data_IF_227864105569
#
_entry.id   IF_227864105569
#
_cell.length_a   1.000
_cell.length_b   1.000
_cell.length_c   1.000
_cell.angle_alpha   90.00
_cell.angle_beta   90.00
_cell.angle_gamma   90.00
#
_symmetry.space_group_name_H-M   'P 1'
#
loop_
_entity.id
_entity.type
_entity.pdbx_description
1 polymer ?
#
# COMPACT_ATOMS: atom_id res chain seq x y z
N UNK A 1 -15.03 14.97 16.69
CA UNK A 1 -16.43 15.45 15.47
C UNK A 1 -16.35 14.74 14.15
N UNK A 2 -17.31 14.19 13.94
CA UNK A 2 -17.02 13.50 12.13
C UNK A 2 -17.72 14.73 11.83
N UNK A 3 -17.22 14.88 10.11
CA UNK A 3 -17.78 15.82 9.83
C UNK A 3 -18.17 14.86 8.01
N UNK A 4 -19.30 15.36 7.53
CA UNK A 4 -19.60 14.55 6.27
C UNK A 4 -19.06 15.42 4.94
N UNK A 5 -18.44 14.64 4.39
CA UNK A 5 -18.46 15.54 2.94
C UNK A 5 -18.74 14.41 2.00
N UNK A 6 -18.86 15.14 0.70
CA UNK A 6 -19.74 14.64 -0.40
C UNK A 6 -18.82 14.71 -1.15
N UNK A 7 -18.50 13.95 -2.14
CA UNK A 7 -17.78 13.73 -3.41
C UNK A 7 -18.63 13.53 -4.79
N UNK A 8 -18.79 14.70 -6.04
CA UNK A 8 -19.34 14.41 -6.50
C UNK A 8 -18.46 13.56 -7.15
N UNK A 9 -19.76 12.58 -8.29
CA UNK A 9 -19.42 12.38 -9.05
C UNK A 9 -18.96 10.21 -8.76
N UNK A 10 -18.35 9.35 -9.25
CA UNK A 10 -18.21 7.87 -9.04
C UNK A 10 -19.59 7.46 -9.40
N UNK A 11 -19.10 5.76 -9.19
CA UNK A 11 -20.58 4.65 -9.18
C UNK A 11 -20.49 3.96 -8.22
N UNK A 12 -21.95 3.60 -8.14
CA UNK A 12 -22.60 2.35 -6.70
C UNK A 12 -21.98 1.84 -7.65
N UNK A 13 -20.93 0.98 -6.61
CA UNK A 13 -20.73 -0.75 -7.36
C UNK A 13 -21.05 -1.23 -5.79
N UNK A 14 -22.22 -2.56 -5.85
CA UNK A 14 -22.38 -3.82 -5.39
C UNK A 14 -21.09 -4.64 -4.82
N UNK A 15 -20.92 -4.36 -3.00
CA UNK A 15 -20.10 -5.50 -2.85
C UNK A 15 -20.42 -6.88 -2.67
N UNK A 16 -19.18 -7.48 -3.44
CA UNK A 16 -19.63 -8.51 -3.80
C UNK A 16 -19.09 -9.80 -2.82
N UNK A 17 -18.20 -9.83 -1.87
CA UNK A 17 -17.31 -10.30 -1.69
C UNK A 17 -17.60 -9.58 0.25
N UNK A 18 -18.06 -10.21 0.84
CA UNK A 18 -18.21 -9.41 2.50
C UNK A 18 -17.20 -10.44 3.21
N UNK A 19 -16.23 -10.01 3.97
CA UNK A 19 -15.73 -10.41 5.18
C UNK A 19 -16.98 -10.09 6.03
N UNK A 20 -17.43 -11.66 6.69
CA UNK A 20 -17.97 -11.62 7.71
C UNK A 20 -17.30 -11.52 8.99
N UNK A 21 -16.18 -11.74 9.00
CA UNK A 21 -15.20 -11.79 10.01
C UNK A 21 -14.72 -10.79 11.01
N UNK A 22 -14.38 -10.32 11.90
CA UNK A 22 -14.23 -9.56 12.84
C UNK A 22 -12.34 -9.49 13.55
N UNK A 23 -12.43 -10.81 13.07
CA UNK A 23 -11.03 -11.01 13.19
C UNK A 23 -9.50 -11.89 12.63
N UNK A 24 -8.39 -11.27 12.09
CA UNK A 24 -7.56 -12.11 11.12
C UNK A 24 -7.09 -13.11 11.78
N UNK A 25 -7.54 -14.23 10.93
CA UNK A 25 -6.57 -15.14 10.98
C UNK A 25 -4.96 -15.08 10.94
N UNK A 26 -3.81 -15.51 11.88
CA UNK A 26 -2.86 -15.43 11.78
C UNK A 26 -1.97 -16.64 11.16
N UNK A 27 -1.17 -16.17 10.62
CA UNK A 27 -0.25 -17.30 9.74
C UNK A 27 1.23 -17.23 10.39
N UNK A 28 1.24 -18.16 11.16
CA UNK A 28 2.40 -18.68 11.65
C UNK A 28 3.60 -19.31 11.35
N UNK A 29 2.66 -20.54 10.62
CA UNK A 29 3.39 -21.39 9.59
C UNK A 29 3.67 -21.58 8.20
N UNK A 30 3.99 -20.29 8.06
CA UNK A 30 4.79 -20.11 7.26
C UNK A 30 6.07 -20.66 6.31
N UNK A 31 6.06 -21.90 5.66
CA UNK A 31 7.54 -22.23 5.89
C UNK A 31 8.57 -21.56 4.83
N UNK A 32 8.31 -20.69 3.83
CA UNK A 32 8.99 -19.63 2.88
C UNK A 32 8.48 -18.30 2.54
N UNK A 33 9.42 -17.56 3.29
CA UNK A 33 9.14 -16.09 2.46
C UNK A 33 10.04 -15.69 1.72
N UNK A 34 9.50 -14.59 0.65
CA UNK A 34 10.17 -14.49 -0.48
C UNK A 34 10.26 -12.88 -0.20
N UNK A 35 11.51 -11.93 -0.40
CA UNK A 35 11.98 -10.49 0.30
C UNK A 35 12.47 -10.26 -0.89
N UNK A 36 11.49 -9.33 -2.01
CA UNK A 36 12.42 -8.90 -3.03
C UNK A 36 12.89 -7.30 -3.00
N UNK A 37 14.50 -7.12 -3.64
CA UNK A 37 15.20 -6.25 -3.05
C UNK A 37 15.01 -5.15 -4.06
N UNK A 38 13.75 -4.20 -4.02
CA UNK A 38 13.56 -3.32 -5.59
C UNK A 38 14.80 -2.34 -5.43
N UNK A 39 14.97 -2.21 -6.31
CA UNK A 39 15.52 -0.66 -6.54
C UNK A 39 14.44 0.60 -6.67
N UNK A 40 14.44 1.58 -5.93
CA UNK A 40 14.05 3.13 -5.87
C UNK A 40 14.50 3.91 -6.91
N UNK A 41 13.97 4.29 -7.75
CA UNK A 41 14.58 5.28 -8.71
C UNK A 41 15.65 4.73 -9.51
N UNK A 42 16.91 5.28 -9.52
CA UNK A 42 17.77 4.62 -9.79
C UNK A 42 18.98 4.08 -8.53
N UNK A 43 18.10 3.99 -7.41
CA UNK A 43 19.04 3.59 -6.26
C UNK A 43 18.67 2.25 -6.04
N UNK A 44 20.22 1.29 -6.58
CA UNK A 44 19.55 -0.16 -6.07
C UNK A 44 19.18 -0.05 -4.91
N UNK A 45 19.00 -1.85 -4.26
CA UNK A 45 19.72 -2.22 -2.88
C UNK A 45 20.15 -3.74 -3.34
N UNK A 46 21.09 -3.73 -3.22
CA UNK A 46 21.63 -5.20 -2.76
C UNK A 46 21.84 -5.92 -1.72
N UNK A 47 21.94 -7.39 -1.75
CA UNK A 47 21.59 -8.33 -1.07
C UNK A 47 22.83 -8.06 0.43
N UNK A 48 22.62 -7.97 1.38
CA UNK A 48 24.17 -8.04 2.76
C UNK A 48 23.70 -9.96 3.50
N UNK A 49 23.52 -10.53 2.51
CA UNK A 49 23.60 -12.08 2.97
C UNK A 49 23.26 -12.81 1.82
N UNK A 50 24.12 -13.87 1.77
CA UNK A 50 24.13 -15.06 0.94
C UNK A 50 23.68 -16.36 0.67
N UNK A 51 23.48 -16.96 0.06
CA UNK A 51 23.01 -18.30 0.59
C UNK A 51 23.56 -19.45 1.23
N UNK A 52 22.31 -19.97 2.65
CA UNK A 52 23.44 -20.82 3.85
C UNK A 52 23.30 -19.41 4.85
N UNK A 53 23.26 -18.24 4.76
CA UNK A 53 23.63 -17.34 6.08
C UNK A 53 22.27 -17.90 6.86
N UNK A 54 22.12 -17.74 8.17
CA UNK A 54 20.91 -17.54 8.91
C UNK A 54 21.29 -15.97 9.14
N UNK A 55 19.40 -15.83 9.14
CA UNK A 55 19.08 -14.38 9.65
C UNK A 55 18.10 -14.78 10.70
N UNK A 56 17.91 -13.49 10.89
CA UNK A 56 17.18 -12.84 12.61
C UNK A 56 15.66 -12.17 11.97
N UNK A 57 14.24 -12.41 12.58
CA UNK A 57 13.36 -11.39 11.85
C UNK A 57 13.89 -9.97 12.68
N UNK A 58 13.13 -9.59 11.36
CA UNK A 58 14.05 -7.78 11.32
C UNK A 58 15.67 -7.48 11.05
N UNK A 59 16.75 -8.63 11.24
CA UNK A 59 17.58 -8.42 10.33
C UNK A 59 17.31 -7.60 8.75
N UNK A 60 18.48 -7.07 8.76
CA UNK A 60 18.28 -6.10 7.08
C UNK A 60 19.42 -7.00 6.68
N UNK A 61 18.72 -7.46 5.24
CA UNK A 61 19.52 -8.33 4.25
C UNK A 61 19.06 -7.67 3.44
N UNK A 62 18.79 -6.37 2.96
CA UNK A 62 18.98 -5.54 1.72
C UNK A 62 19.28 -4.25 1.87
N UNK A 63 20.80 -3.55 1.71
CA UNK A 63 20.49 -2.41 1.86
C UNK A 63 20.82 -1.68 0.14
N UNK A 64 20.41 -0.25 0.61
CA UNK A 64 20.67 1.00 -0.81
C UNK A 64 22.07 0.85 -0.84
N UNK A 65 22.13 1.11 -2.16
CA UNK A 65 23.68 1.83 -3.15
C UNK A 65 24.06 3.22 -2.37
N UNK A 66 22.78 3.86 -2.08
CA UNK A 66 22.93 5.62 -2.25
C UNK A 66 21.74 5.65 -1.32
N UNK A 67 21.91 7.24 -0.57
CA UNK A 67 20.40 7.47 -0.26
C UNK A 67 19.29 8.00 -1.06
N UNK A 68 18.29 8.24 -0.62
CA UNK A 68 17.14 7.70 -1.87
C UNK A 68 16.28 6.71 -1.72
N UNK A 69 16.97 5.45 -1.63
CA UNK A 69 16.61 3.83 -1.35
C UNK A 69 16.16 3.29 0.12
N UNK A 70 15.72 2.05 -0.45
CA UNK A 70 15.06 1.74 0.97
C UNK A 70 16.20 0.40 1.49
N UNK A 71 15.83 0.69 3.06
CA UNK A 71 16.25 -1.17 3.29
C UNK A 71 14.98 -1.98 3.52
N UNK A 72 15.75 -3.63 3.67
CA UNK A 72 15.02 -4.60 3.38
C UNK A 72 15.16 -5.37 4.71
N UNK A 73 14.19 -6.06 5.16
CA UNK A 73 14.36 -6.74 6.27
C UNK A 73 13.84 -8.02 6.24
N UNK A 74 14.52 -9.01 6.56
CA UNK A 74 13.87 -10.34 6.91
C UNK A 74 12.61 -10.39 7.86
N UNK A 75 11.41 -11.07 7.10
CA UNK A 75 10.36 -11.07 8.22
C UNK A 75 10.30 -12.38 9.11
N UNK A 76 11.04 -13.07 8.74
CA UNK A 76 11.38 -14.14 10.12
C UNK A 76 12.65 -14.61 10.12
N UNK A 77 12.85 -15.43 11.02
CA UNK A 77 13.99 -15.95 11.17
C UNK A 77 14.26 -17.41 10.41
N UNK A 78 15.60 -17.60 10.25
CA UNK A 78 15.29 -18.72 9.53
C UNK A 78 16.80 -19.11 8.88
N UNK A 79 16.97 -19.44 7.67
CA UNK A 79 18.16 -19.40 6.89
C UNK A 79 17.92 -19.07 5.01
N UNK A 80 18.65 -18.05 4.68
CA UNK A 80 18.17 -18.18 3.20
C UNK A 80 18.82 -19.38 2.13
N UNK A 81 17.31 -19.97 1.82
CA UNK A 81 17.46 -20.64 0.93
C UNK A 81 18.28 -20.63 -0.58
N UNK A 82 17.82 -19.01 -1.08
CA UNK A 82 18.48 -18.75 -2.25
C UNK A 82 18.32 -17.44 -2.18
N UNK A 83 19.39 -16.51 -3.14
CA UNK A 83 19.30 -15.51 -3.79
C UNK A 83 19.70 -15.57 -4.99
N UNK A 84 18.31 -15.25 -5.72
CA UNK A 84 18.28 -15.29 -7.06
C UNK A 84 17.45 -13.83 -8.02
N UNK A 85 17.34 -13.76 -9.53
CA UNK A 85 17.53 -12.89 -10.15
C UNK A 85 15.42 -12.93 -10.19
N UNK A 86 14.82 -12.29 -10.07
CA UNK A 86 13.28 -12.52 -10.31
C UNK A 86 13.09 -10.95 -11.52
N UNK A 87 12.45 -11.92 -12.52
CA UNK A 87 11.76 -10.31 -13.37
C UNK A 87 10.63 -9.86 -13.39
N UNK A 88 10.37 -9.17 -13.20
CA UNK A 88 9.07 -8.19 -12.76
C UNK A 88 8.52 -7.95 -13.91
N UNK A 89 6.78 -7.56 -13.74
CA UNK A 89 6.09 -7.56 -14.88
C UNK A 89 6.31 -5.63 -15.39
N UNK A 90 6.93 -4.97 -15.00
CA UNK A 90 7.51 -4.25 -16.15
C UNK A 90 8.79 -4.24 -16.60
N UNK A 91 9.58 -5.49 -16.48
CA UNK A 91 10.12 -6.20 -17.78
C UNK A 91 12.01 -5.54 -16.43
N UNK A 92 12.12 -5.24 -15.16
CA UNK A 92 12.96 -5.05 -14.27
C UNK A 92 13.35 -6.45 -14.08
N UNK A 93 15.03 -6.65 -13.67
CA UNK A 93 15.25 -7.55 -12.88
C UNK A 93 15.37 -7.04 -11.45
N UNK A 94 15.16 -7.27 -10.25
CA UNK A 94 15.55 -7.43 -9.10
C UNK A 94 15.98 -8.61 -8.52
N UNK A 95 16.51 -8.68 -7.35
CA UNK A 95 17.41 -9.97 -6.37
C UNK A 95 16.50 -9.94 -5.59
N UNK A 96 16.47 -11.68 -5.67
CA UNK A 96 14.87 -12.25 -4.61
C UNK A 96 15.83 -13.00 -3.64
N UNK A 97 15.50 -12.61 -1.94
CA UNK A 97 15.89 -13.09 -1.09
C UNK A 97 14.43 -13.93 -0.90
N UNK A 98 14.56 -15.89 -0.66
CA UNK A 98 14.12 -16.46 -0.47
C UNK A 98 14.48 -16.64 0.99
N UNK A 99 13.53 -16.96 2.24
CA UNK A 99 14.28 -17.38 3.42
C UNK A 99 13.33 -18.78 3.89
N UNK A 100 14.04 -19.43 4.12
CA UNK A 100 13.63 -20.93 4.67
C UNK A 100 13.40 -20.43 6.38
N UNK A 101 11.88 -20.42 6.60
CA UNK A 101 11.14 -20.24 8.26
C UNK A 101 11.59 -21.29 9.05
N UNK A 102 12.24 -21.05 10.08
CA UNK A 102 12.82 -21.55 10.97
C UNK A 102 11.42 -21.93 12.39
N UNK A 103 10.43 -21.29 12.27
CA UNK A 103 9.47 -21.11 12.83
C UNK A 103 9.58 -21.03 14.48
N UNK A 104 10.94 -20.21 15.08
CA UNK A 104 11.08 -19.73 15.83
C UNK A 104 10.97 -18.34 16.58
N UNK A 105 10.57 -17.63 15.49
CA UNK A 105 10.43 -16.12 15.44
C UNK A 105 11.13 -15.16 16.54
N UNK A 106 12.85 -15.86 16.02
CA UNK A 106 13.66 -15.47 16.98
C UNK A 106 13.93 -14.05 16.42
N UNK A 107 14.55 -12.80 16.79
CA UNK A 107 14.40 -11.28 16.27
C UNK A 107 15.46 -10.86 16.79
N UNK A 108 15.75 -9.76 15.96
CA UNK A 108 16.65 -9.16 16.52
C UNK A 108 16.61 -8.09 17.57
N UNK A 109 17.24 -7.66 18.63
CA UNK A 109 17.40 -6.98 19.78
C UNK A 109 16.37 -5.36 18.89
N UNK A 110 15.56 -4.73 19.68
CA UNK A 110 14.87 -3.62 19.11
C UNK A 110 15.30 -2.28 19.21
N UNK A 111 15.24 -1.70 18.02
CA UNK A 111 16.16 -0.43 17.76
C UNK A 111 15.20 0.64 18.05
N UNK A 112 14.98 1.08 19.52
CA UNK A 112 13.39 2.05 19.68
C UNK A 112 14.85 3.40 19.24
N UNK A 113 13.61 4.38 19.00
CA UNK A 113 13.52 5.38 18.54
C UNK A 113 14.39 6.68 20.17
N UNK A 114 15.28 7.22 19.88
CA UNK A 114 16.12 7.90 21.31
C UNK A 114 15.48 8.84 21.71
N UNK A 115 14.97 8.59 22.70
CA UNK A 115 14.28 10.64 23.44
C UNK A 115 12.73 9.84 23.62
N UNK A 116 12.41 11.14 24.04
CA UNK A 116 10.78 11.77 23.88
C UNK A 116 10.24 11.90 22.58
N UNK A 117 9.16 11.51 21.96
CA UNK A 117 8.36 11.73 21.04
C UNK A 117 8.15 13.15 20.75
N UNK A 118 7.70 13.69 21.80
CA UNK A 118 7.09 15.04 22.14
C UNK A 118 8.67 15.90 22.08
N UNK A 119 9.73 15.91 22.13
CA UNK A 119 10.53 16.50 22.21
C UNK A 119 11.52 16.27 21.15
N UNK A 120 11.25 15.42 20.34
CA UNK A 120 11.76 15.09 18.74
C UNK A 120 12.09 16.16 17.85
N UNK A 121 13.23 16.72 17.31
CA UNK A 121 13.23 17.16 16.26
C UNK A 121 12.90 16.30 14.54
N UNK A 122 11.69 17.16 13.98
CA UNK A 122 11.22 16.47 12.52
C UNK A 122 12.62 15.60 11.93
N UNK A 123 13.75 16.02 11.77
CA UNK A 123 15.01 15.37 10.86
C UNK A 123 15.34 13.41 11.75
N UNK A 124 15.40 14.01 13.52
CA UNK A 124 15.55 12.53 13.99
C UNK A 124 14.29 11.76 13.81
N UNK A 125 13.05 12.23 13.69
CA UNK A 125 11.77 11.48 13.28
C UNK A 125 11.90 10.61 11.94
N UNK A 126 12.33 11.79 11.15
CA UNK A 126 12.26 11.34 9.05
C UNK A 126 13.78 10.23 9.39
N UNK A 127 15.04 10.57 10.20
CA UNK A 127 16.01 9.28 10.01
C UNK A 127 15.44 8.14 10.53
N UNK A 128 14.93 7.99 11.62
CA UNK A 128 14.14 7.17 12.55
C UNK A 128 13.75 5.65 11.43
N UNK A 129 12.49 6.49 10.57
CA UNK A 129 11.27 6.46 9.18
C UNK A 129 12.20 5.55 8.45
N UNK A 130 13.70 6.05 7.98
CA UNK A 130 14.61 5.78 7.19
C UNK A 130 15.57 4.49 7.64
N UNK A 131 15.85 4.55 8.91
CA UNK A 131 16.77 3.22 9.11
C UNK A 131 15.41 2.16 9.32
N UNK A 132 14.12 2.14 9.71
CA UNK A 132 13.21 1.41 10.02
C UNK A 132 12.76 0.73 8.25
N UNK A 133 13.14 1.22 7.46
CA UNK A 133 12.20 1.13 5.81
C UNK A 133 11.23 1.01 5.70
N UNK A 134 10.45 1.97 6.14
CA UNK A 134 9.10 2.08 6.02
C UNK A 134 8.49 2.49 4.47
N UNK A 135 7.65 2.26 3.92
CA UNK A 135 6.80 2.49 2.77
C UNK A 135 5.55 2.85 2.90
N UNK A 136 5.56 3.63 1.99
CA UNK A 136 4.36 4.64 1.65
C UNK A 136 4.04 4.98 0.17
N UNK A 137 3.15 3.91 -0.80
CA UNK A 137 2.54 4.31 -1.51
C UNK A 137 3.68 3.71 -2.65
N UNK A 138 4.29 3.14 -2.45
CA UNK A 138 5.42 2.11 -3.28
C UNK A 138 6.66 3.02 -3.24
N UNK A 139 7.16 4.10 -2.61
CA UNK A 139 7.96 4.66 -1.92
C UNK A 139 8.66 4.72 -0.90
N UNK A 140 10.26 4.94 -0.65
CA UNK A 140 10.42 4.73 0.80
C UNK A 140 9.73 6.18 1.75
N UNK A 141 8.83 5.70 2.60
CA UNK A 141 8.33 6.92 3.61
C UNK A 141 9.57 8.33 3.98
N UNK A 142 10.42 7.72 4.30
CA UNK A 142 11.26 9.19 4.47
C UNK A 142 11.30 9.96 3.52
N UNK A 143 11.54 9.56 2.14
CA UNK A 143 12.05 10.23 0.58
C UNK A 143 10.36 11.07 0.17
N UNK A 144 9.51 10.56 1.11
CA UNK A 144 7.89 11.59 0.59
C UNK A 144 7.81 12.35 1.21
N UNK A 145 8.73 12.05 2.70
CA UNK A 145 8.47 12.95 4.24
C UNK A 145 9.38 14.26 3.58
N UNK A 146 10.53 14.14 3.48
CA UNK A 146 11.44 15.38 2.81
C UNK A 146 11.13 15.91 1.84
N UNK A 147 10.36 15.34 0.72
CA UNK A 147 9.83 16.22 -0.42
C UNK A 147 8.28 16.57 -0.29
N UNK A 148 8.16 16.22 1.30
CA UNK A 148 6.92 17.89 1.46
C UNK A 148 7.25 19.13 1.35
N UNK A 149 6.54 19.90 0.70
CA UNK A 149 6.58 21.48 0.70
C UNK A 149 6.48 22.19 1.76
N UNK A 150 7.30 23.00 2.65
CA UNK A 150 6.54 23.91 3.87
C UNK A 150 5.29 24.61 4.03
N UNK A 151 4.94 25.08 2.20
CA UNK A 151 3.19 24.88 2.70
C UNK A 151 2.47 23.95 3.20
N UNK A 152 2.86 22.81 3.59
CA UNK A 152 1.97 22.13 3.98
C UNK A 152 1.19 21.68 5.38
N UNK A 153 0.01 22.19 5.03
CA UNK A 153 -0.56 22.61 6.13
C UNK A 153 -1.76 21.41 6.55
N UNK A 154 -1.65 20.16 5.95
CA UNK A 154 -2.66 19.26 6.75
C UNK A 154 -2.14 17.60 6.11
N UNK A 155 -1.95 17.13 7.11
CA UNK A 155 -2.08 15.86 7.15
C UNK A 155 -3.27 15.10 6.67
N UNK A 156 -3.64 13.98 5.42
CA UNK A 156 -4.69 13.23 5.29
C UNK A 156 -4.80 11.55 5.20
N UNK A 157 -4.75 11.17 6.30
CA UNK A 157 -5.08 9.82 6.71
C UNK A 157 -6.25 9.15 5.98
N UNK A 158 -6.00 8.50 4.70
CA UNK A 158 -6.74 7.63 3.93
C UNK A 158 -7.07 6.87 4.05
N UNK A 159 -8.28 6.32 5.35
CA UNK A 159 -9.00 5.15 4.99
C UNK A 159 -10.13 4.71 4.24
N UNK A 160 -10.70 5.84 2.92
CA UNK A 160 -11.50 5.33 1.95
C UNK A 160 -11.52 4.12 1.38
N UNK A 161 -12.45 3.53 0.94
CA UNK A 161 -12.77 2.23 0.69
C UNK A 161 -13.90 1.80 -0.51
N UNK A 162 -13.79 2.18 -1.45
CA UNK A 162 -14.93 1.99 -2.48
C UNK A 162 -14.82 0.66 -3.49
N UNK A 163 -13.93 -0.22 -3.28
CA UNK A 163 -13.49 -1.41 -3.94
C UNK A 163 -15.14 -2.80 -3.49
N UNK A 164 -15.53 -3.30 -4.34
CA UNK A 164 -16.58 -4.32 -4.13
C UNK A 164 -15.86 -5.52 -2.89
N UNK A 165 -14.71 -6.03 -3.34
CA UNK A 165 -14.46 -6.78 -2.70
C UNK A 165 -13.05 -6.31 -1.44
N UNK A 166 -13.43 -5.25 -0.98
CA UNK A 166 -12.00 -4.76 -0.19
C UNK A 166 -12.65 -3.92 0.86
N UNK A 167 -12.93 -4.47 2.41
CA UNK A 167 -12.92 -3.96 3.52
C UNK A 167 -11.62 -3.88 4.77
N UNK A 168 -10.57 -3.84 3.98
CA UNK A 168 -9.37 -3.91 4.85
C UNK A 168 -9.34 -2.38 5.86
N UNK A 169 -9.62 -1.40 5.25
CA UNK A 169 -9.52 -0.05 6.18
C UNK A 169 -10.53 -0.07 7.11
N UNK A 170 -11.91 -0.83 6.91
CA UNK A 170 -12.84 -0.72 7.74
C UNK A 170 -12.18 -1.54 8.76
N UNK A 171 -11.96 -2.86 8.39
CA UNK A 171 -11.22 -3.75 9.57
C UNK A 171 -10.17 -3.27 10.55
N UNK A 172 -9.19 -2.41 9.87
CA UNK A 172 -8.30 -1.90 10.73
C UNK A 172 -8.55 -0.45 11.16
N UNK A 173 -9.69 0.14 11.00
CA UNK A 173 -10.76 1.15 12.02
C UNK A 173 -10.91 0.67 12.97
N UNK A 174 -11.80 -0.54 12.90
CA UNK A 174 -12.57 -1.39 13.90
C UNK A 174 -11.54 -1.88 15.06
N UNK A 175 -10.29 -2.62 14.39
CA UNK A 175 -9.30 -3.14 15.78
C UNK A 175 -7.78 -2.73 15.47
N UNK A 176 -7.67 -1.39 15.09
CA UNK A 176 -6.72 -0.65 15.17
C UNK A 176 -6.18 0.80 15.31
N UNK A 177 -7.55 1.11 15.66
CA UNK A 177 -8.08 2.63 15.36
C UNK A 177 -6.65 3.53 16.22
N UNK A 178 -6.43 3.28 17.57
CA UNK A 178 -5.49 4.07 18.18
C UNK A 178 -3.95 3.89 17.19
N UNK A 179 -3.70 2.57 16.86
CA UNK A 179 -2.47 2.79 16.12
C UNK A 179 -2.32 3.73 14.85
N UNK A 180 -3.70 3.95 14.30
CA UNK A 180 -3.77 4.69 12.96
C UNK A 180 -3.88 6.01 14.03
N UNK A 181 -4.48 6.11 14.72
CA UNK A 181 -4.53 7.86 15.00
C UNK A 181 -3.12 8.45 15.83
N UNK A 182 -2.07 7.19 16.61
CA UNK A 182 -1.02 7.96 17.37
C UNK A 182 -0.37 7.46 16.19
N UNK A 183 0.03 6.68 14.85
CA UNK A 183 0.69 6.98 13.93
C UNK A 183 0.74 8.66 13.40
N UNK A 184 -0.76 8.82 13.10
CA UNK A 184 -0.92 10.38 12.39
C UNK A 184 -0.21 11.16 13.34
N UNK A 185 -0.16 11.22 14.61
CA UNK A 185 -0.08 11.99 15.48
C UNK A 185 1.65 12.30 15.23
N UNK A 186 2.58 10.65 15.66
CA UNK A 186 3.73 10.88 15.00
C UNK A 186 4.36 11.71 14.06
N UNK A 187 3.17 11.40 12.61
CA UNK A 187 3.55 11.89 11.41
C UNK A 187 3.27 13.70 11.39
N UNK A 188 1.93 14.28 12.54
CA UNK A 188 2.08 15.26 12.61
C UNK A 188 2.98 16.01 12.90
N UNK A 189 3.85 15.60 13.78
CA UNK A 189 4.94 15.99 14.48
C UNK A 189 6.21 15.71 13.78
N UNK A 190 6.22 14.94 12.90
CA UNK A 190 7.84 14.75 11.84
C UNK A 190 7.18 16.28 10.53
N UNK A 191 6.06 16.08 10.62
CA UNK A 191 5.81 17.09 9.38
C UNK A 191 5.75 18.62 10.09
N UNK A 192 6.23 18.91 11.12
CA UNK A 192 5.37 20.16 12.19
C UNK A 192 3.88 20.58 11.78
N UNK A 193 3.03 19.93 11.39
CA UNK A 193 1.57 20.01 10.92
C UNK A 193 0.79 19.51 11.72
N UNK A 194 0.26 20.85 12.62
CA UNK A 194 -0.95 21.11 13.48
C UNK A 194 -2.50 19.89 13.22
N UNK A 195 -2.61 19.73 11.90
CA UNK A 195 -4.23 19.62 11.26
C UNK A 195 -3.95 18.26 10.77
N UNK A 196 -5.11 17.51 11.34
CA UNK A 196 -5.01 16.08 10.16
C UNK A 196 -6.35 15.39 10.24
N UNK A 197 -6.94 14.81 9.10
CA UNK A 197 -8.04 14.47 8.79
C UNK A 197 -7.78 13.01 8.38
N UNK A 198 -8.57 12.21 9.08
CA UNK A 198 -8.45 10.62 8.72
C UNK A 198 -9.93 10.53 8.17
N UNK A 199 -10.15 10.20 7.38
CA UNK A 199 -11.15 9.72 6.12
C UNK A 199 -11.48 8.47 6.12
N UNK A 200 -12.93 8.19 5.93
CA UNK A 200 -13.42 6.73 6.44
C UNK A 200 -15.12 7.04 5.06
N UNK A 201 -15.39 5.78 4.85
CA UNK A 201 -16.41 5.72 4.47
C UNK A 201 -17.67 5.58 5.71
N UNK A 202 -18.75 6.60 5.49
CA UNK A 202 -19.36 6.84 6.77
C UNK A 202 -20.60 5.82 6.98
N UNK A 203 -20.95 5.23 6.21
CA UNK A 203 -21.50 3.82 6.22
C UNK A 203 -20.63 3.04 7.22
N UNK A 204 -19.59 2.98 7.61
CA UNK A 204 -18.46 1.93 8.48
C UNK A 204 -18.55 2.75 9.63
N UNK A 205 -19.82 2.59 10.59
CA UNK A 205 -20.31 3.17 12.30
C UNK A 205 -19.16 2.64 12.84
N UNK A 206 -19.23 1.55 12.98
CA UNK A 206 -18.40 1.06 14.14
C UNK A 206 -16.69 1.49 14.46
N UNK A 207 -16.14 1.48 13.21
CA UNK A 207 -15.02 1.94 12.36
C UNK A 207 -14.66 3.90 12.75
N UNK A 208 -15.93 4.40 12.76
CA UNK A 208 -16.08 5.83 12.68
C UNK A 208 -16.00 5.76 14.37
N UNK A 209 -16.91 4.95 14.85
CA UNK A 209 -16.56 5.50 16.65
C UNK A 209 -15.36 5.34 16.77
N UNK A 210 -15.06 3.85 17.09
CA UNK A 210 -13.62 3.22 17.00
C UNK A 210 -12.42 4.92 16.81
N UNK A 211 -12.38 5.63 15.22
CA UNK A 211 -11.39 6.83 15.85
C UNK A 211 -11.86 7.67 16.08
N UNK A 212 -13.24 7.73 16.62
CA UNK A 212 -13.58 9.43 17.20
C UNK A 212 -13.29 9.00 18.94
N UNK A 213 -13.37 7.69 19.42
CA UNK A 213 -12.81 7.31 21.07
C UNK A 213 -11.34 7.65 20.82
N UNK A 214 -10.61 6.86 19.77
CA UNK A 214 -9.11 6.76 19.87
C UNK A 214 -8.38 8.26 19.82
N UNK A 215 -9.40 9.04 18.94
CA UNK A 215 -9.10 10.72 18.73
C UNK A 215 -9.41 11.53 20.32
N UNK A 216 -10.11 11.00 20.94
CA UNK A 216 -10.61 11.79 22.06
C UNK A 216 -10.74 13.10 21.94
N UNK A 217 -10.46 13.92 23.10
CA UNK A 217 -10.82 15.31 23.47
C UNK A 217 -10.01 16.33 22.27
N UNK A 218 -9.10 15.53 21.09
CA UNK A 218 -8.03 16.33 20.43
C UNK A 218 -9.00 16.99 19.43
N UNK A 219 -8.86 18.28 19.27
CA UNK A 219 -8.89 19.39 18.26
C UNK A 219 -8.54 19.35 16.66
N UNK A 220 -7.26 18.51 16.95
CA UNK A 220 -5.99 18.99 16.01
C UNK A 220 -6.48 17.65 14.89
N UNK A 221 -7.24 16.49 15.15
CA UNK A 221 -6.71 15.55 14.45
C UNK A 221 -8.62 15.09 14.25
N UNK A 222 -9.23 14.98 13.41
CA UNK A 222 -10.91 14.93 12.94
C UNK A 222 -11.04 13.71 12.04
N UNK A 223 -12.44 13.55 12.25
CA UNK A 223 -12.56 12.54 11.00
C UNK A 223 -13.68 12.80 10.20
N UNK A 224 -13.33 12.22 8.81
CA UNK A 224 -14.05 12.93 7.59
C UNK A 224 -15.00 11.96 7.49
N UNK A 225 -15.81 11.78 7.25
CA UNK A 225 -17.03 10.63 6.45
C UNK A 225 -17.05 10.84 4.80
N UNK A 226 -16.96 10.45 4.29
CA UNK A 226 -17.23 10.19 2.35
C UNK A 226 -18.21 9.08 2.20
N UNK A 227 -18.77 9.14 0.67
CA UNK A 227 -19.34 8.00 0.59
C UNK A 227 -18.49 6.83 -0.10
N UNK A 228 -19.37 5.74 -0.65
CA UNK A 228 -18.37 4.44 -1.11
C UNK A 228 -18.77 4.21 -2.80
N UNK A 229 -18.64 5.65 -3.10
CA UNK A 229 -18.82 5.43 -4.86
C UNK A 229 -17.21 5.41 -5.14
N UNK A 230 -17.28 3.97 -6.66
CA UNK A 230 -15.80 4.37 -7.01
C UNK A 230 -15.95 4.79 -7.98
N UNK A 231 -14.61 5.36 -7.96
CA UNK A 231 -13.21 5.64 -7.17
C UNK A 231 -13.21 6.77 -6.07
N UNK A 232 -14.03 7.01 -5.45
CA UNK A 232 -13.79 8.21 -4.47
C UNK A 232 -12.92 7.74 -3.28
N UNK A 233 -12.23 6.52 -3.58
CA UNK A 233 -11.16 6.11 -2.68
C UNK A 233 -9.75 6.88 -2.71
N UNK A 234 -9.52 7.37 -4.83
CA UNK A 234 -8.69 8.14 -4.62
C UNK A 234 -8.09 9.00 -4.01
N UNK A 235 -6.73 9.08 -3.79
CA UNK A 235 -6.13 10.02 -2.99
C UNK A 235 -6.38 11.67 -3.68
N UNK A 236 -6.86 11.89 -4.77
CA UNK A 236 -6.78 13.30 -5.56
C UNK A 236 -8.56 13.60 -5.06
N UNK A 237 -9.34 12.42 -5.32
CA UNK A 237 -11.04 12.40 -4.82
C UNK A 237 -10.90 12.96 -3.22
N UNK A 238 -10.23 12.19 -2.78
CA UNK A 238 -10.21 12.67 -1.26
C UNK A 238 -9.82 14.12 -0.84
N UNK A 239 -8.09 14.72 -1.39
CA UNK A 239 -7.99 15.93 -1.43
C UNK A 239 -8.97 16.73 -1.26
N UNK A 240 -9.80 16.34 -2.72
CA UNK A 240 -10.47 17.50 -3.63
C UNK A 240 -11.70 17.74 -2.03
N UNK A 241 -12.21 17.19 -1.55
CA UNK A 241 -13.47 16.96 -0.69
C UNK A 241 -12.91 17.25 0.72
N UNK A 242 -11.76 17.16 1.23
CA UNK A 242 -11.46 17.51 2.31
C UNK A 242 -10.75 18.70 2.49
N UNK A 243 -9.89 19.27 1.18
CA UNK A 243 -9.73 20.66 1.10
C UNK A 243 -10.72 21.01 0.41
N UNK A 244 -11.66 21.35 -0.26
CA UNK A 244 -12.87 21.87 -0.41
C UNK A 244 -12.72 22.86 -1.79
N UNK A 245 -11.60 21.85 -2.79
CA UNK A 245 -11.26 22.14 -3.85
C UNK A 245 -11.68 21.45 -5.33
N UNK A 246 -11.44 22.11 -6.54
CA UNK A 246 -11.66 20.77 -7.67
C UNK A 246 -10.68 20.25 -7.65
N UNK A 247 -11.20 18.67 -7.98
CA UNK A 247 -10.12 18.15 -8.76
C UNK A 247 -8.56 18.36 -9.00
N UNK A 248 -8.52 19.16 -9.85
CA UNK A 248 -7.53 19.68 -10.57
C UNK A 248 -6.88 20.55 -9.63
N UNK A 249 -7.44 20.98 -9.21
CA UNK A 249 -6.39 22.10 -7.88
C UNK A 249 -5.89 21.03 -6.98
N UNK A 250 -6.95 19.61 -6.37
CA UNK A 250 -6.21 18.66 -5.27
C UNK A 250 -5.19 17.78 -6.19
N UNK A 251 -4.88 17.95 -7.30
CA UNK A 251 -3.69 17.15 -8.26
C UNK A 251 -2.47 18.19 -8.07
N UNK A 252 -2.81 19.34 -8.20
CA UNK A 252 -1.70 20.40 -8.21
C UNK A 252 -1.51 20.65 -6.85
N UNK A 253 -2.08 20.35 -5.85
CA UNK A 253 -1.92 20.59 -3.88
C UNK A 253 -1.65 19.63 -3.56
N UNK A 254 -0.86 18.07 -4.35
CA UNK A 254 -0.65 16.92 -3.64
C UNK A 254 0.65 17.09 -3.04
N UNK A 255 0.63 16.92 -1.66
CA UNK A 255 2.25 17.02 -1.45
C UNK A 255 2.55 18.20 -1.18
N UNK A 256 2.09 19.74 -1.43
CA UNK A 256 2.81 20.53 -1.29
C UNK A 256 1.68 21.50 -0.26
N UNK A 257 0.48 21.52 -0.49
CA UNK A 257 -0.37 22.21 0.44
C UNK A 257 -1.19 20.71 1.38
N UNK A 258 -1.34 19.65 1.12
CA UNK A 258 -1.59 18.06 1.55
C UNK A 258 -0.95 17.28 1.25
N UNK A 259 -0.68 16.29 2.45
CA UNK A 259 0.56 15.17 2.49
C UNK A 259 -0.67 14.31 2.89
N UNK A 260 -0.71 13.36 1.94
CA UNK A 260 -1.77 12.01 2.25
C UNK A 260 -0.71 10.61 2.45
N UNK A 261 -1.55 9.95 3.44
CA UNK A 261 -0.92 8.69 3.73
C UNK A 261 -1.92 7.71 4.31
N UNK A 262 -1.48 6.50 3.79
CA UNK A 262 -2.73 5.40 4.13
C UNK A 262 -2.94 5.53 5.89
N UNK A 263 -4.41 4.42 6.23
CA UNK A 263 -4.46 4.23 7.30
C UNK A 263 -3.77 3.38 8.08
N UNK A 264 -3.22 2.00 7.39
CA UNK A 264 -2.41 1.09 7.27
C UNK A 264 -0.93 1.70 7.37
N UNK A 265 -0.47 2.20 6.61
CA UNK A 265 1.01 2.89 6.87
C UNK A 265 1.11 3.62 8.16
N UNK A 266 -0.14 4.47 8.48
CA UNK A 266 -0.15 5.70 9.84
C UNK A 266 0.48 4.04 10.89
N UNK A 267 -0.43 3.04 10.67
CA UNK A 267 -0.30 1.61 12.12
C UNK A 267 0.88 1.42 11.55
N UNK A 268 1.38 1.06 10.47
CA UNK A 268 2.81 0.79 10.71
C UNK A 268 4.11 1.77 11.45
N UNK A 269 3.73 2.68 10.95
CA UNK A 269 4.79 3.73 11.79
C UNK A 269 4.61 4.04 13.30
N UNK A 270 3.10 3.75 13.68
CA UNK A 270 3.06 3.41 15.00
C UNK A 270 3.61 2.63 15.67
N UNK A 271 3.81 0.67 15.34
CA UNK A 271 3.95 -0.10 15.67
C UNK A 271 5.36 -0.23 15.52
N UNK A 272 5.98 0.68 14.55
CA UNK A 272 7.44 0.17 14.47
C UNK A 272 8.29 1.34 15.37
N UNK A 273 7.60 2.46 16.05
CA UNK A 273 8.11 3.60 17.09
C UNK A 273 8.11 2.69 18.43
N UNK A 274 6.97 1.86 18.39
CA UNK A 274 6.08 0.93 19.92
C UNK A 274 7.49 -0.11 19.87
N UNK A 275 7.59 -0.89 18.73
CA UNK A 275 8.14 -1.92 19.01
C UNK A 275 9.70 -1.90 18.57
N UNK A 276 10.21 -0.83 18.29
CA UNK A 276 11.45 -0.72 17.77
C UNK A 276 12.08 -1.63 17.21
N UNK A 277 11.20 -2.18 15.99
CA UNK A 277 11.17 -3.57 15.04
C UNK A 277 10.52 -2.81 13.70
N UNK A 278 11.18 -3.14 12.35
CA UNK A 278 11.00 -3.07 11.03
C UNK A 278 9.24 -3.63 10.89
N UNK A 279 8.29 -3.07 10.21
CA UNK A 279 6.91 -3.52 9.78
C UNK A 279 7.02 -4.41 8.62
N UNK A 280 7.32 -5.50 9.09
CA UNK A 280 7.81 -7.13 8.18
C UNK A 280 6.24 -7.87 8.42
N UNK A 281 5.14 -7.23 8.39
CA UNK A 281 3.82 -8.17 8.84
C UNK A 281 2.96 -7.61 7.82
N UNK A 282 1.64 -7.87 7.49
CA UNK A 282 0.57 -7.43 6.36
C UNK A 282 -0.49 -7.95 7.02
N UNK A 283 -1.70 -7.44 7.26
CA UNK A 283 -2.84 -7.70 7.22
C UNK A 283 -3.55 -7.80 5.82
N UNK A 284 -4.12 -8.83 4.74
CA UNK A 284 -4.82 -8.93 3.66
C UNK A 284 -6.03 -9.10 3.96
N UNK A 285 -7.20 -8.79 3.33
CA UNK A 285 -8.46 -9.13 3.06
C UNK A 285 -8.25 -9.94 1.88
N UNK A 286 -8.88 -11.43 1.86
CA UNK A 286 -8.92 -12.34 1.06
C UNK A 286 -10.19 -12.69 0.94
N UNK A 287 -10.30 -12.72 -0.45
CA UNK A 287 -12.15 -12.97 -1.06
C UNK A 287 -12.22 -13.70 -2.29
N UNK A 288 -13.13 -13.63 -2.95
CA UNK A 288 -13.17 -14.51 -3.82
C UNK A 288 -14.47 -15.32 -4.09
N UNK A 289 -14.96 -15.73 -5.28
CA UNK A 289 -16.15 -16.83 -5.52
C UNK A 289 -15.63 -17.88 -4.95
N UNK A 290 -14.62 -18.22 -5.18
CA UNK A 290 -14.06 -20.30 -5.44
C UNK A 290 -13.28 -19.98 -3.59
N UNK A 291 -13.12 -18.61 -3.05
CA UNK A 291 -12.68 -18.97 -1.90
C UNK A 291 -13.81 -19.37 -0.70
N UNK A 292 -12.95 -20.61 -0.07
CA UNK A 292 -13.96 -20.89 1.01
C UNK A 292 -14.61 -20.48 2.35
N UNK A 293 -13.70 -19.69 3.18
CA UNK A 293 -13.68 -18.95 3.76
C UNK A 293 -12.98 -17.74 3.88
N UNK A 294 -14.01 -16.37 3.00
CA UNK A 294 -13.36 -15.19 2.84
C UNK A 294 -13.22 -14.28 4.47
N UNK A 295 -11.88 -14.05 4.47
CA UNK A 295 -11.74 -13.04 5.83
C UNK A 295 -10.50 -12.44 5.73
N UNK A 296 -9.96 -11.99 7.05
CA UNK A 296 -8.51 -11.51 6.62
C UNK A 296 -7.44 -12.46 7.73
N UNK A 297 -6.12 -11.77 6.69
CA UNK A 297 -5.41 -12.72 6.70
C UNK A 297 -4.01 -11.68 6.92
N UNK A 298 -3.43 -12.28 8.49
CA UNK A 298 -1.86 -11.64 9.21
C UNK A 298 -0.57 -12.66 9.13
N UNK A 299 -0.04 -12.03 8.15
CA UNK A 299 0.82 -12.67 7.76
C UNK A 299 2.59 -12.00 7.74
N UNK A 300 3.49 -12.58 7.73
CA UNK A 300 4.56 -11.87 7.14
C UNK A 300 4.83 -11.62 5.80
N UNK A 301 5.69 -10.30 5.67
CA UNK A 301 5.77 -10.25 4.51
C UNK A 301 6.54 -11.06 3.26
N UNK A 302 6.21 -11.45 2.41
CA UNK A 302 6.65 -12.32 1.66
C UNK A 302 6.01 -13.63 1.71
N UNK A 303 5.07 -13.96 2.14
CA UNK A 303 4.17 -14.99 2.46
C UNK A 303 3.54 -15.42 1.21
N UNK A 304 3.42 -16.26 0.16
CA UNK A 304 3.13 -17.44 -0.86
C UNK A 304 1.75 -17.14 -0.69
N UNK A 305 1.32 -16.37 -1.97
CA UNK A 305 -0.62 -15.98 -1.40
C UNK A 305 -1.50 -17.45 -1.84
N UNK A 306 -0.70 -18.55 -2.16
CA UNK A 306 -1.13 -20.14 -1.94
C UNK A 306 -1.33 -20.29 -0.28
N UNK A 307 -0.33 -19.35 0.50
CA UNK A 307 -0.67 -20.03 2.33
C UNK A 307 -1.68 -19.01 2.43
N UNK A 308 -2.55 -17.60 2.37
CA UNK A 308 -3.24 -16.89 2.25
C UNK A 308 -4.45 -17.75 1.99
N UNK A 309 -4.67 -18.54 0.62
CA UNK A 309 -5.68 -19.25 0.42
C UNK A 309 -6.19 -20.36 1.15
N UNK A 310 -4.87 -21.07 1.54
CA UNK A 310 -4.70 -22.15 2.31
C UNK A 310 -5.48 -21.77 4.04
N UNK A 311 -5.36 -20.65 4.36
CA UNK A 311 -5.51 -20.05 5.66
C UNK A 311 -7.04 -20.03 5.47
N UNK A 312 -7.33 -19.67 4.87
CA UNK A 312 -9.19 -19.37 4.56
C UNK A 312 -9.79 -20.67 3.70
N UNK A 313 -9.14 -21.55 4.38
CA UNK A 313 -10.42 -23.52 4.00
C UNK A 313 -9.71 -23.21 2.48
N UNK A 314 -8.79 -23.03 1.82
CA UNK A 314 -8.67 -23.45 0.39
C UNK A 314 -9.73 -22.59 -0.75
N UNK A 315 -9.39 -23.18 -1.85
CA UNK A 315 -10.26 -22.53 -3.11
C UNK A 315 -11.23 -24.15 -3.39
N UNK A 316 -12.22 -24.08 -4.02
CA UNK A 316 -13.61 -24.61 -4.08
C UNK A 316 -12.85 -25.23 -5.64
N UNK A 317 -12.05 -24.79 -6.28
CA UNK A 317 -11.72 -24.91 -7.92
C UNK A 317 -10.30 -24.41 -8.45
N UNK A 318 -9.49 -24.55 -9.31
CA UNK A 318 -8.79 -23.69 -9.18
C UNK A 318 -9.45 -22.71 -10.31
N UNK A 319 -8.48 -21.11 -9.60
CA UNK A 319 -8.37 -20.31 -9.64
C UNK A 319 -8.26 -19.93 -11.26
N UNK A 320 -8.95 -19.12 -11.77
CA UNK A 320 -8.58 -18.64 -13.40
C UNK A 320 -8.18 -17.35 -13.56
N UNK A 321 -8.45 -16.63 -12.03
CA UNK A 321 -7.91 -15.31 -12.48
C UNK A 321 -7.71 -14.89 -10.62
N UNK A 322 -6.37 -14.52 -10.43
CA UNK A 322 -5.82 -14.25 -9.24
C UNK A 322 -5.62 -12.43 -8.60
N UNK A 323 -6.42 -11.84 -8.12
CA UNK A 323 -6.53 -10.01 -8.81
C UNK A 323 -5.69 -9.59 -7.34
N UNK A 324 -4.33 -9.10 -6.99
CA UNK A 324 -4.23 -8.21 -5.88
C UNK A 324 -4.77 -6.63 -6.24
N UNK A 325 -4.91 -6.26 -4.98
CA UNK A 325 -5.42 -4.55 -4.76
C UNK A 325 -6.92 -4.29 -5.24
N UNK A 326 -7.86 -5.10 -5.39
CA UNK A 326 -8.87 -4.64 -5.50
C UNK A 326 -9.86 -5.01 -7.24
N UNK A 327 -11.02 -5.67 -7.28
CA UNK A 327 -11.64 -6.36 -8.55
C UNK A 327 -11.31 -5.05 -9.41
N UNK A 328 -11.73 -3.57 -9.25
CA UNK A 328 -11.67 -2.97 -10.48
C UNK A 328 -10.22 -2.01 -10.38
N UNK A 329 -9.30 -1.73 -9.54
CA UNK A 329 -8.14 -0.92 -9.93
C UNK A 329 -6.81 -1.87 -9.81
N UNK A 330 -7.29 -3.19 -9.37
CA UNK A 330 -6.08 -3.90 -9.19
C UNK A 330 -4.93 -4.97 -10.03
N UNK A 331 -4.23 -5.63 -9.85
CA UNK A 331 -3.50 -6.49 -11.02
C UNK A 331 -3.90 -7.81 -11.03
N UNK A 332 -3.82 -8.58 -11.89
CA UNK A 332 -3.15 -9.83 -11.82
C UNK A 332 -2.43 -10.13 -11.50
N UNK A 333 -2.34 -11.68 -10.56
CA UNK A 333 -1.07 -11.72 -9.68
C UNK A 333 -1.35 -13.64 -10.33
N UNK A 334 -0.07 -14.40 -9.78
CA UNK A 334 -0.38 -15.70 -9.80
C UNK A 334 -0.52 -16.47 -8.70
N UNK A 335 -0.91 -16.80 -8.16
CA UNK A 335 -1.34 -17.90 -6.92
C UNK A 335 0.00 -18.16 -6.19
N UNK A 336 1.17 -18.03 -6.84
CA UNK A 336 3.00 -18.49 -6.55
C UNK A 336 3.36 -16.68 -6.47
N UNK A 337 3.03 -15.97 -6.70
CA UNK A 337 3.52 -14.60 -6.64
C UNK A 337 2.85 -14.38 -4.19
N UNK A 338 3.39 -13.50 -4.05
CA UNK A 338 3.22 -12.97 -2.47
C UNK A 338 2.97 -12.01 -2.42
N UNK A 339 2.86 -11.94 -0.93
CA UNK A 339 2.81 -10.26 0.07
C UNK A 339 3.51 -9.38 -0.11
N UNK A 340 3.57 -8.59 -0.67
CA UNK A 340 4.05 -6.86 -0.69
C UNK A 340 3.55 -6.17 0.26
N UNK A 341 4.18 -4.76 0.23
CA UNK A 341 3.77 -3.49 1.27
C UNK A 341 2.66 -3.27 0.37
N UNK A 342 2.19 -3.19 -0.73
CA UNK A 342 1.40 -2.78 -1.07
C UNK A 342 -0.04 -3.66 -1.43
N UNK A 343 0.05 -5.29 -0.65
CA UNK A 343 -1.08 -5.83 -1.00
C UNK A 343 -1.94 -5.52 0.07
N UNK A 344 -3.31 -4.99 -0.36
CA UNK A 344 -4.41 -4.56 0.97
C UNK A 344 -5.73 -5.83 0.72
N UNK A 345 -5.26 -6.60 -0.55
CA UNK A 345 -6.17 -7.49 -0.71
C UNK A 345 -5.94 -8.38 -1.83
N UNK A 346 -6.61 -9.86 -1.67
CA UNK A 346 -6.33 -10.75 -2.77
C UNK A 346 -7.45 -11.48 -3.04
N UNK A 347 -7.85 -11.11 -3.96
CA UNK A 347 -9.51 -12.23 -4.72
C UNK A 347 -9.16 -13.19 -5.47
N UNK A 348 -9.57 -14.52 -5.15
CA UNK A 348 -9.64 -15.59 -6.43
C UNK A 348 -10.78 -15.73 -7.24
N UNK A 349 -10.85 -15.65 -8.20
CA UNK A 349 -11.82 -15.95 -9.30
C UNK A 349 -11.89 -17.48 -10.41
N UNK A 350 -12.96 -17.90 -9.97
CA UNK A 350 -13.33 -18.79 -10.69
C UNK A 350 -13.78 -18.65 -12.30
N UNK A 351 -13.88 -19.77 -13.33
CA UNK A 351 -14.48 -19.85 -14.42
C UNK A 351 -15.66 -19.47 -14.84
N UNK A 352 -16.49 -19.48 -14.17
CA UNK A 352 -18.58 -19.75 -14.66
C UNK A 352 -18.73 -17.96 -13.93
N UNK A 353 -17.81 -17.05 -13.83
CA UNK A 353 -18.08 -15.98 -13.41
C UNK A 353 -18.96 -15.05 -14.65
N UNK A 354 -18.66 -15.78 -16.03
CA UNK A 354 -19.80 -14.84 -16.95
C UNK A 354 -20.81 -14.91 -17.04
N UNK A 355 -21.68 -15.57 -15.73
CA UNK A 355 -22.94 -15.85 -16.00
C UNK A 355 -23.91 -15.36 -14.42
N UNK A 356 -22.62 -15.00 -13.55
CA UNK A 356 -23.22 -15.23 -12.05
C UNK A 356 -22.89 -13.23 -11.41
N UNK A 357 -22.10 -12.73 -12.20
CA UNK A 357 -21.41 -11.39 -11.85
C UNK A 357 -22.26 -10.39 -12.05
N UNK A 358 -22.64 -9.84 -10.45
CA UNK A 358 -23.38 -9.03 -10.48
C UNK A 358 -22.89 -7.66 -10.66
N UNK A 359 -21.43 -7.26 -11.34
CA UNK A 359 -20.49 -6.39 -11.73
C UNK A 359 -20.78 -6.67 -13.30
N UNK A 360 -20.32 -7.92 -14.14
CA UNK A 360 -20.60 -7.69 -15.03
C UNK A 360 -21.81 -7.19 -16.00
N UNK A 361 -23.17 -7.86 -15.50
CA UNK A 361 -24.49 -7.16 -15.46
C UNK A 361 -24.95 -6.07 -15.53
N UNK A 362 -24.27 -5.43 -14.36
CA UNK A 362 -23.99 -3.64 -14.06
C UNK A 362 -23.35 -3.23 -15.19
N UNK A 363 -22.49 -3.80 -15.49
CA UNK A 363 -21.54 -3.21 -16.70
C UNK A 363 -22.07 -3.09 -17.59
N UNK A 364 -23.03 -4.31 -17.95
CA UNK A 364 -23.73 -4.38 -19.14
C UNK A 364 -25.00 -3.62 -19.45
N UNK A 365 -25.40 -3.16 -17.99
CA UNK A 365 -26.49 -2.35 -18.32
C UNK A 365 -25.82 -0.95 -18.40
N UNK A 366 -25.14 -0.38 -18.20
CA UNK A 366 -24.39 0.84 -18.19
C UNK A 366 -23.59 1.06 -19.53
N UNK A 367 -23.20 0.08 -20.35
CA UNK A 367 -22.84 0.03 -21.67
C UNK A 367 -23.60 -0.25 -22.73
N UNK A 368 -24.77 -0.56 -22.86
CA UNK A 368 -26.09 -1.17 -23.54
C UNK A 368 -25.47 -1.71 -24.57
N UNK A 369 -24.28 -2.59 -24.30
CA UNK A 369 -23.50 -2.92 -25.61
C UNK A 369 -22.96 -4.35 -24.65
N UNK A 370 -22.83 -5.83 -25.45
CA UNK A 370 -22.10 -6.72 -24.74
C UNK A 370 -20.27 -6.43 -25.03
N UNK A 371 -19.47 -5.46 -23.66
CA UNK A 371 -18.73 -4.93 -24.08
C UNK A 371 -17.36 -5.62 -23.98
N UNK A 372 -17.11 -6.63 -24.50
CA UNK A 372 -15.89 -7.32 -24.59
C UNK A 372 -15.08 -6.28 -23.32
N UNK A 373 -14.30 -6.60 -22.31
CA UNK A 373 -13.78 -6.12 -21.26
C UNK A 373 -12.07 -5.99 -22.15
N UNK A 374 -12.06 -4.66 -23.16
CA UNK A 374 -11.02 -4.16 -23.11
C UNK A 374 -10.30 -3.82 -22.10
N UNK A 375 -8.41 -4.47 -22.10
CA UNK A 375 -8.38 -3.24 -20.93
C UNK A 375 -7.86 -1.82 -20.83
N UNK A 376 -8.93 -1.46 -19.86
CA UNK A 376 -8.19 0.10 -19.81
C UNK A 376 -6.58 0.48 -19.60
N UNK A 377 -5.90 -0.34 -20.61
CA UNK A 377 -4.15 -0.41 -20.64
C UNK A 377 -3.64 0.96 -21.39
N UNK A 378 -4.47 1.92 -21.93
CA UNK A 378 -3.96 2.73 -22.96
C UNK A 378 -4.64 4.30 -22.48
N UNK A 379 -4.16 4.87 -21.24
CA UNK A 379 -4.52 6.18 -20.95
C UNK A 379 -2.48 6.16 -20.07
N UNK A 380 -2.02 5.92 -20.95
CA UNK A 380 -0.64 6.72 -20.63
C UNK A 380 -0.97 8.10 -21.59
N UNK A 381 -0.29 9.28 -20.73
CA UNK A 381 -0.65 10.46 -21.63
C UNK A 381 0.23 9.74 -22.52
N UNK A 382 0.44 10.59 -24.01
CA UNK A 382 1.47 10.66 -24.99
C UNK A 382 2.05 11.92 -24.36
N UNK A 383 3.53 12.16 -24.08
CA UNK A 383 4.33 13.23 -23.22
C UNK A 383 4.57 13.68 -24.85
N UNK A 384 4.56 14.92 -25.49
CA UNK A 384 4.73 15.80 -26.85
C UNK A 384 6.28 14.98 -27.13
N UNK A 385 6.35 14.29 -28.28
CA UNK A 385 7.81 14.06 -28.56
C UNK A 385 8.38 15.27 -28.84
N UNK A 386 9.58 15.90 -28.45
CA UNK A 386 10.32 17.09 -28.41
C UNK A 386 10.79 16.87 -29.78
N UNK A 387 10.16 17.89 -31.36
CA UNK A 387 10.90 17.39 -32.54
C UNK A 387 12.01 18.28 -32.33
N UNK A 388 13.24 17.39 -32.15
CA UNK A 388 14.88 17.49 -32.59
C UNK A 388 14.45 18.30 -33.83
N UNK A 389 14.79 19.54 -34.20
CA UNK A 389 15.18 19.81 -35.33
C UNK A 389 16.54 19.71 -36.01
N UNK A 390 16.41 18.93 -36.70
CA UNK A 390 18.00 18.92 -37.27
C UNK A 390 18.19 20.08 -38.29
N UNK A 391 19.43 20.81 -37.62
CA UNK A 391 19.67 21.83 -38.05
C UNK A 391 20.89 21.08 -39.55
N UNK A 392 20.54 21.61 -40.49
CA UNK A 392 21.17 21.90 -42.07
C UNK A 392 22.33 22.53 -41.52
N UNK A 393 23.25 21.57 -41.81
CA UNK A 393 24.35 22.49 -41.79
C UNK A 393 24.92 22.33 -43.39
N UNK A 394 25.59 23.62 -43.70
CA UNK A 394 25.25 24.01 -45.77
C UNK A 394 26.71 23.20 -45.73
N UNK A 395 26.42 22.44 -46.95
CA UNK A 395 28.15 21.93 -47.59
C UNK A 395 28.17 23.07 -48.40
N UNK A 396 29.20 23.10 -48.73
CA UNK A 396 30.36 23.62 -49.68
C UNK A 396 31.23 24.32 -48.55
N UNK A 397 33.18 24.17 -49.60
CA UNK A 397 33.45 24.08 -50.91
C UNK A 397 34.98 23.38 -51.03
N UNK A 398 35.34 23.05 -51.92
CA UNK A 398 36.85 22.83 -52.58
C UNK A 398 37.32 24.29 -51.93
N UNK A 399 38.97 23.59 -51.68
CA UNK A 399 40.07 24.03 -52.62
C UNK A 399 41.25 23.33 -52.09
N UNK A 400 41.99 23.32 -52.63
CA UNK A 400 43.43 22.95 -52.67
C UNK A 400 44.19 23.56 -52.34
N UNK A 401 45.30 23.68 -51.47
CA UNK A 401 47.04 23.34 -51.94
C UNK A 401 47.14 22.25 -51.23
#
# INVERSE_FOLDING_TARGET
MAIRYTIKGGVSVPRTFSTATRTARVLHDVQRVHVPLYAFGQVECLPQIGEGDRVLRGQCIGAPTADGGLLRFSPVSGTVESVSDRLCADGTHVPLVTVLNDGQETGVPPHHFAGKLKDAEPSALIGYIRDMGLVSRGEPLYVRLERVDAQCKQLVVNCAESQPDRALMRYLCENAADQIVNGAKILQKTLGISQAVIVINGEYREAVDALLDAIGESRLLRVAQVGSHHPQEDDISVLSAVGGVTVGRARREYNTVQFVIGGDECAAVFRTFVTGMPDTERTVAVSGDIVRETGYVRCPLGTPFSDLFRACGGLTQTAQTVVSGGLLSGRRVSADDFVEEDTVSLSALGADQKKRDPLSAFFAKLTGATAVLHPLRRLRPRMPRRSVAASDAPRGADRKI
#
